data_IF_339085880358
#
_entry.id   IF_339085880358
#
_cell.length_a   1.000
_cell.length_b   1.000
_cell.length_c   1.000
_cell.angle_alpha   90.00
_cell.angle_beta   90.00
_cell.angle_gamma   90.00
#
_symmetry.space_group_name_H-M   'P 1'
#
loop_
_entity.id
_entity.type
_entity.pdbx_description
1 polymer ?
#
# COMPACT_ATOMS: atom_id res chain seq x y z
N UNK A 1 46.29 37.57 5.56
CA UNK A 1 45.30 38.40 5.16
C UNK A 1 44.10 37.91 4.87
N UNK A 2 42.97 37.58 5.56
CA UNK A 2 41.44 37.54 5.58
C UNK A 2 40.69 39.17 4.60
N UNK A 3 39.45 39.03 4.21
CA UNK A 3 38.60 38.13 3.55
C UNK A 3 37.52 38.42 2.58
N UNK A 4 36.83 37.54 2.46
CA UNK A 4 35.67 37.01 2.00
C UNK A 4 34.85 38.45 1.06
N UNK A 5 34.21 38.25 0.16
CA UNK A 5 32.81 38.32 -0.68
C UNK A 5 31.62 38.10 -1.58
N UNK A 6 31.02 36.64 -1.99
CA UNK A 6 30.04 36.69 -2.82
C UNK A 6 28.94 36.54 -2.08
N UNK A 7 28.02 37.39 -2.06
CA UNK A 7 26.73 37.03 -1.74
C UNK A 7 25.99 37.12 -3.21
N UNK A 8 25.00 35.54 -3.39
CA UNK A 8 23.32 35.88 -3.45
C UNK A 8 23.15 36.43 -3.73
N UNK A 9 22.42 36.10 -4.54
CA UNK A 9 21.44 36.40 -5.80
C UNK A 9 19.72 36.08 -5.22
N UNK A 10 18.86 36.22 -4.34
CA UNK A 10 17.80 35.94 -3.88
C UNK A 10 17.00 36.54 -4.76
N UNK A 11 16.10 35.58 -5.20
CA UNK A 11 14.81 36.47 -6.03
C UNK A 11 13.95 36.62 -5.48
N UNK A 12 13.40 37.84 -5.39
CA UNK A 12 12.28 38.20 -4.41
C UNK A 12 10.83 37.80 -4.87
N UNK A 13 10.08 37.09 -3.99
CA UNK A 13 8.97 37.12 -4.33
C UNK A 13 8.00 38.42 -3.23
N UNK A 14 7.16 39.10 -4.00
CA UNK A 14 6.89 39.89 -3.44
C UNK A 14 5.24 39.41 -2.98
N UNK A 15 5.37 39.76 -1.34
CA UNK A 15 3.65 39.48 -1.13
C UNK A 15 3.03 40.76 -1.43
N UNK A 16 1.34 40.19 -1.90
CA UNK A 16 0.52 41.76 -1.39
C UNK A 16 -0.38 41.10 -0.85
N UNK A 17 -0.66 41.83 0.70
CA UNK A 17 -1.58 41.79 1.79
C UNK A 17 -3.32 41.74 0.85
N UNK A 18 -4.13 40.25 1.10
CA UNK A 18 -5.72 40.41 0.48
C UNK A 18 -6.50 40.02 1.65
N UNK A 19 -7.06 40.90 2.46
CA UNK A 19 -7.62 40.90 3.55
C UNK A 19 -8.93 39.77 3.41
N UNK A 20 -9.04 39.16 4.65
CA UNK A 20 -10.48 38.75 5.44
C UNK A 20 -11.26 38.13 4.84
N UNK A 21 -11.27 36.61 4.69
CA UNK A 21 -12.23 35.43 4.66
C UNK A 21 -11.76 34.18 5.08
N UNK A 22 -12.51 33.54 6.23
CA UNK A 22 -12.77 32.15 6.08
C UNK A 22 -12.56 31.60 5.55
N UNK A 23 -11.61 31.51 4.87
CA UNK A 23 -11.70 30.21 3.74
C UNK A 23 -11.38 28.84 3.99
N UNK A 24 -12.17 28.04 3.80
CA UNK A 24 -12.29 26.25 3.93
C UNK A 24 -11.33 26.22 3.21
N UNK A 25 -10.54 26.15 3.08
CA UNK A 25 -9.08 25.30 2.37
C UNK A 25 -9.86 23.80 1.66
N UNK A 26 -10.47 23.99 0.55
CA UNK A 26 -10.63 22.95 -0.47
C UNK A 26 -9.44 21.88 -0.29
N UNK A 27 -9.94 20.46 -0.20
CA UNK A 27 -8.99 19.49 -0.19
C UNK A 27 -8.48 19.15 -2.04
N UNK A 28 -7.17 19.86 -2.06
CA UNK A 28 -6.50 19.68 -3.33
C UNK A 28 -5.92 18.79 -3.55
N UNK A 29 -6.46 17.89 -3.87
CA UNK A 29 -5.68 16.92 -4.92
C UNK A 29 -5.68 17.23 -5.99
N UNK A 30 -4.38 17.12 -6.69
CA UNK A 30 -4.36 17.97 -7.84
C UNK A 30 -4.91 17.19 -8.82
N UNK A 31 -6.25 17.58 -9.24
CA UNK A 31 -6.90 17.08 -10.03
C UNK A 31 -6.59 17.93 -11.30
N UNK A 32 -5.48 17.87 -12.56
CA UNK A 32 -5.60 18.00 -13.64
C UNK A 32 -6.97 18.09 -14.09
N UNK A 33 -7.33 18.93 -14.72
CA UNK A 33 -8.38 18.87 -15.42
C UNK A 33 -7.90 18.57 -16.91
N UNK A 34 -8.53 16.96 -17.07
CA UNK A 34 -7.91 15.74 -17.92
C UNK A 34 -7.47 14.92 -17.56
N UNK A 35 -7.91 13.77 -18.07
CA UNK A 35 -8.36 12.46 -17.53
C UNK A 35 -7.33 12.07 -16.05
N UNK A 36 -8.86 11.97 -15.24
CA UNK A 36 -8.43 11.68 -13.71
C UNK A 36 -7.50 10.77 -13.32
N UNK A 37 -6.75 11.30 -12.12
CA UNK A 37 -5.43 10.34 -11.20
C UNK A 37 -6.58 9.08 -10.76
N UNK A 38 -6.12 7.98 -10.68
CA UNK A 38 -6.52 6.99 -9.84
C UNK A 38 -6.66 7.40 -8.52
N UNK A 39 -7.33 6.36 -8.12
CA UNK A 39 -8.33 6.66 -6.58
C UNK A 39 -6.98 6.59 -5.28
N UNK A 40 -6.88 7.17 -4.32
CA UNK A 40 -5.68 7.04 -3.30
C UNK A 40 -6.32 5.95 -2.21
N UNK A 41 -5.43 5.29 -2.45
CA UNK A 41 -5.51 4.07 -1.35
C UNK A 41 -4.95 4.41 0.26
N UNK A 42 -5.82 4.13 1.00
CA UNK A 42 -5.44 4.47 2.46
C UNK A 42 -5.81 3.29 3.60
N UNK A 43 -4.51 2.55 4.35
CA UNK A 43 -4.98 1.64 5.16
C UNK A 43 -3.74 2.06 6.09
N UNK A 44 -4.74 0.86 6.73
CA UNK A 44 -4.14 1.56 8.61
C UNK A 44 -3.01 -0.28 9.16
N UNK A 45 -1.56 -0.10 9.54
CA UNK A 45 -1.32 -1.05 10.32
C UNK A 45 -0.53 -0.81 11.78
N UNK A 46 -1.25 -1.94 12.22
CA UNK A 46 -1.24 -2.39 13.99
C UNK A 46 -1.56 -3.51 14.34
N UNK A 47 -0.84 -3.75 15.36
CA UNK A 47 -1.07 -5.13 16.41
C UNK A 47 -2.89 -5.32 16.19
N UNK A 48 -3.32 -6.48 16.32
CA UNK A 48 -5.04 -6.63 17.01
C UNK A 48 -5.05 -5.94 17.74
N UNK A 49 -6.41 -5.16 18.41
CA UNK A 49 -6.79 -4.37 19.16
C UNK A 49 -6.71 -3.24 19.12
N UNK A 50 -5.52 -2.58 18.19
CA UNK A 50 -5.01 -1.50 18.51
C UNK A 50 -5.89 0.27 17.90
N UNK A 51 -7.01 -0.82 16.99
CA UNK A 51 -7.72 0.19 16.87
C UNK A 51 -7.85 0.36 15.22
N UNK A 52 -7.48 -0.43 14.63
CA UNK A 52 -7.40 -0.41 12.66
C UNK A 52 -8.62 -0.04 11.93
N UNK A 53 -10.11 -0.77 12.67
CA UNK A 53 -11.21 -0.91 11.80
C UNK A 53 -11.63 0.40 12.28
N UNK A 54 -11.46 0.88 13.18
CA UNK A 54 -11.66 2.34 13.76
C UNK A 54 -11.09 3.45 13.55
N UNK A 55 -9.76 3.27 13.18
CA UNK A 55 -8.93 4.49 12.19
C UNK A 55 -9.62 4.42 10.77
N UNK A 56 -9.60 3.51 10.33
CA UNK A 56 -10.38 3.23 8.34
C UNK A 56 -11.95 4.12 8.74
N UNK A 57 -12.35 3.33 9.47
CA UNK A 57 -13.97 4.10 9.35
C UNK A 57 -13.89 5.89 9.82
N UNK A 58 -13.24 6.04 10.63
CA UNK A 58 -12.55 8.02 10.89
C UNK A 58 -12.17 8.17 9.96
N UNK A 59 -11.22 7.54 9.01
CA UNK A 59 -10.58 8.37 8.29
C UNK A 59 -11.98 8.37 6.86
N UNK A 60 -12.30 7.38 6.37
CA UNK A 60 -13.35 7.07 5.52
C UNK A 60 -14.89 8.12 5.70
N UNK A 61 -14.91 8.50 7.06
CA UNK A 61 -15.76 9.72 7.38
C UNK A 61 -15.26 10.66 7.10
N UNK A 62 -13.85 11.11 7.77
CA UNK A 62 -13.30 11.89 7.38
C UNK A 62 -13.31 12.32 5.89
N UNK A 63 -13.04 11.90 4.44
CA UNK A 63 -12.87 12.17 3.68
C UNK A 63 -14.03 12.29 3.03
N UNK A 64 -15.14 11.42 3.00
CA UNK A 64 -16.68 12.31 2.90
C UNK A 64 -16.88 13.04 3.40
N UNK A 65 -16.58 13.65 4.27
CA UNK A 65 -17.02 15.05 4.70
C UNK A 65 -16.37 15.77 4.29
N UNK A 66 -15.05 15.96 3.78
CA UNK A 66 -14.68 16.73 2.81
C UNK A 66 -14.47 16.84 0.70
N UNK A 67 -15.70 16.10 0.77
CA UNK A 67 -16.65 15.85 -0.20
C UNK A 67 -15.99 15.17 -1.38
N UNK A 68 -15.05 13.90 -0.66
CA UNK A 68 -14.51 12.85 -1.91
C UNK A 68 -15.28 12.08 -1.88
N UNK A 69 -15.37 11.30 -3.23
CA UNK A 69 -16.18 10.07 -3.12
C UNK A 69 -15.23 9.12 -2.54
N UNK A 70 -15.85 8.43 -1.40
CA UNK A 70 -15.21 7.54 -0.38
C UNK A 70 -15.67 5.75 -0.93
N UNK A 71 -14.81 4.83 -0.57
CA UNK A 71 -15.13 3.51 -0.56
C UNK A 71 -14.37 2.90 0.95
N UNK A 72 -15.07 2.56 1.66
CA UNK A 72 -14.39 1.91 3.15
C UNK A 72 -14.52 0.41 2.32
N UNK A 73 -13.28 -0.31 2.23
CA UNK A 73 -13.29 -1.78 1.71
C UNK A 73 -12.97 -2.50 3.41
N UNK A 74 -13.91 -3.28 3.64
CA UNK A 74 -13.67 -3.95 5.02
C UNK A 74 -13.53 -5.62 4.53
N UNK A 75 -12.02 -6.05 5.28
CA UNK A 75 -11.58 -7.65 4.77
C UNK A 75 -11.95 -8.69 6.50
N UNK A 76 -12.69 -7.90 7.36
CA UNK A 76 -12.71 -8.74 8.36
C UNK A 76 -14.26 -9.03 8.52
N UNK A 77 -14.55 -10.46 8.94
CA UNK A 77 -15.92 -10.78 9.13
C UNK A 77 -16.78 -10.48 10.24
N UNK A 78 -15.89 -9.88 11.43
CA UNK A 78 -16.49 -9.47 12.88
C UNK A 78 -17.10 -8.21 12.72
N UNK A 79 -18.74 -8.32 13.28
CA UNK A 79 -19.43 -6.73 13.06
C UNK A 79 -18.67 -5.86 13.55
N UNK A 80 -17.72 -5.30 13.81
CA UNK A 80 -17.18 -4.16 14.60
C UNK A 80 -17.42 -2.99 13.30
N UNK A 81 -16.94 -3.01 12.27
CA UNK A 81 -16.95 -1.74 10.89
C UNK A 81 -18.95 -1.71 11.26
N UNK A 82 -19.75 -2.82 10.74
CA UNK A 82 -21.15 -2.50 10.78
C UNK A 82 -21.32 -1.78 11.54
N UNK A 83 -21.27 -1.77 13.35
CA UNK A 83 -21.13 -1.56 14.27
C UNK A 83 -20.80 0.22 14.22
N UNK A 84 -19.72 0.34 13.79
CA UNK A 84 -19.06 1.80 13.69
C UNK A 84 -19.96 2.56 12.63
N UNK A 85 -20.23 1.91 11.76
CA UNK A 85 -20.79 2.33 10.75
C UNK A 85 -22.55 2.67 10.43
N UNK A 86 -23.05 1.97 12.07
CA UNK A 86 -24.62 1.78 12.20
C UNK A 86 -25.37 1.35 10.88
N UNK A 87 -24.85 0.48 9.42
CA UNK A 87 -25.41 -0.05 8.97
C UNK A 87 -24.46 -1.01 8.50
N UNK A 88 -25.71 -2.00 7.81
CA UNK A 88 -25.40 -3.31 7.22
C UNK A 88 -24.15 -2.96 6.37
N UNK A 89 -23.11 -4.11 5.93
CA UNK A 89 -22.00 -4.05 5.27
C UNK A 89 -21.98 -5.11 4.24
N UNK A 90 -22.62 -5.20 2.85
CA UNK A 90 -22.70 -6.65 1.84
C UNK A 90 -21.27 -6.72 1.20
N UNK A 91 -21.59 -7.72 0.50
CA UNK A 91 -20.29 -8.02 -0.83
C UNK A 91 -20.27 -7.33 -1.94
N UNK A 92 -21.54 -6.38 -2.36
CA UNK A 92 -22.06 -5.36 -2.85
C UNK A 92 -21.71 -4.02 -2.07
N UNK A 93 -21.25 -3.06 -3.55
CA UNK A 93 -21.09 -1.41 -2.86
C UNK A 93 -22.47 -1.24 -2.50
N UNK A 94 -22.36 -0.41 -1.19
CA UNK A 94 -23.70 0.26 -0.45
C UNK A 94 -23.09 1.37 -0.29
N UNK A 95 -24.02 2.61 -0.47
CA UNK A 95 -24.19 3.83 -0.22
C UNK A 95 -24.47 3.92 1.44
N UNK A 96 -23.51 4.32 2.64
CA UNK A 96 -23.77 4.26 3.54
C UNK A 96 -24.11 5.98 4.34
N UNK A 97 -23.46 6.71 3.84
CA UNK A 97 -23.72 8.02 3.68
C UNK A 97 -23.13 8.72 2.75
N UNK A 98 -23.85 10.22 2.47
CA UNK A 98 -23.03 11.06 1.85
C UNK A 98 -21.51 10.66 0.81
N UNK A 99 -21.56 10.55 0.24
CA UNK A 99 -19.92 10.40 -0.97
C UNK A 99 -19.03 8.96 0.18
N UNK A 100 -19.75 8.25 1.22
CA UNK A 100 -19.41 7.18 1.48
C UNK A 100 -20.19 5.76 1.27
N UNK A 101 -19.62 4.91 0.38
CA UNK A 101 -19.66 3.95 0.16
C UNK A 101 -19.18 2.64 0.83
N UNK A 102 -19.73 1.80 1.05
CA UNK A 102 -18.72 0.66 1.39
C UNK A 102 -19.46 -0.48 1.18
N UNK A 103 -18.39 -1.58 0.94
CA UNK A 103 -18.22 -2.95 0.78
C UNK A 103 -17.43 -3.72 1.54
N UNK A 104 -18.23 -5.56 2.12
CA UNK A 104 -17.15 -6.35 2.48
C UNK A 104 -16.50 -7.18 1.83
N UNK A 105 -15.23 -7.90 1.89
CA UNK A 105 -14.23 -9.15 1.42
C UNK A 105 -15.40 -10.06 2.04
N UNK A 106 -15.85 -10.83 0.71
CA UNK A 106 -16.63 -12.43 1.64
C UNK A 106 -15.50 -13.29 0.20
N UNK A 107 -13.95 -13.52 0.85
CA UNK A 107 -13.67 -14.64 -0.27
C UNK A 107 -13.80 -15.67 -0.63
N UNK A 108 -14.57 -16.41 -0.35
CA UNK A 108 -15.99 -17.33 -1.07
C UNK A 108 -16.49 -16.87 -2.14
N UNK A 109 -17.46 -16.13 -1.87
CA UNK A 109 -18.15 -15.45 -2.76
C UNK A 109 -17.40 -14.58 -3.49
N UNK A 110 -15.87 -13.81 -4.06
CA UNK A 110 -15.39 -13.28 -4.61
C UNK A 110 -14.55 -14.99 -5.66
N UNK A 111 -14.12 -15.84 -5.20
CA UNK A 111 -13.58 -17.10 -5.91
C UNK A 111 -14.94 -17.14 -7.31
N UNK A 112 -16.16 -17.32 -7.04
CA UNK A 112 -17.15 -17.96 -8.12
C UNK A 112 -16.62 -16.40 -9.65
N UNK A 113 -16.76 -15.82 -9.36
CA UNK A 113 -16.70 -14.87 -10.57
C UNK A 113 -15.15 -15.32 -11.49
N UNK A 114 -14.27 -15.29 -10.50
CA UNK A 114 -12.30 -15.81 -11.39
C UNK A 114 -12.87 -17.14 -11.52
N UNK A 115 -13.51 -18.43 -10.92
CA UNK A 115 -13.82 -19.24 -11.31
C UNK A 115 -14.62 -19.83 -13.03
N UNK A 116 -16.02 -18.98 -12.88
CA UNK A 116 -16.75 -18.99 -14.00
C UNK A 116 -15.88 -18.22 -15.34
N UNK A 117 -14.79 -17.09 -14.77
CA UNK A 117 -14.17 -16.91 -16.16
C UNK A 117 -12.99 -17.72 -16.63
N UNK A 118 -12.53 -18.58 -15.47
CA UNK A 118 -11.45 -19.63 -15.84
C UNK A 118 -11.95 -20.70 -16.62
N UNK A 119 -13.43 -21.30 -16.43
CA UNK A 119 -14.04 -22.16 -17.24
C UNK A 119 -14.60 -21.85 -18.55
N UNK A 120 -15.22 -20.46 -18.91
CA UNK A 120 -15.37 -20.08 -19.87
C UNK A 120 -14.01 -19.78 -21.02
N UNK A 121 -13.00 -19.56 -20.35
CA UNK A 121 -12.11 -19.14 -21.24
C UNK A 121 -11.65 -20.95 -21.48
N UNK A 122 -11.05 -21.55 -20.62
CA UNK A 122 -11.33 -23.41 -21.05
C UNK A 122 -12.09 -24.10 -22.04
N UNK A 123 -13.32 -23.38 -21.91
CA UNK A 123 -14.20 -24.24 -23.16
C UNK A 123 -13.54 -23.44 -24.54
N UNK A 124 -12.99 -22.44 -24.32
CA UNK A 124 -12.53 -21.84 -25.79
C UNK A 124 -11.29 -22.70 -26.42
N UNK A 125 -10.36 -23.00 -25.47
CA UNK A 125 -9.02 -23.06 -25.67
C UNK A 125 -8.87 -24.59 -25.23
N UNK A 126 -10.21 -24.85 -24.94
CA UNK A 126 -9.85 -26.71 -24.21
C UNK A 126 -8.51 -27.08 -23.23
N UNK A 127 -7.73 -26.42 -22.97
CA UNK A 127 -7.03 -26.86 -21.94
C UNK A 127 -6.83 -28.16 -21.19
N UNK A 128 -8.07 -27.66 -20.56
CA UNK A 128 -7.85 -29.01 -19.11
C UNK A 128 -9.24 -30.22 -19.68
N UNK A 129 -9.46 -30.37 -20.85
CA UNK A 129 -10.19 -31.44 -21.56
C UNK A 129 -11.65 -31.49 -20.86
N UNK A 130 -11.72 -30.34 -19.92
CA UNK A 130 -13.14 -30.63 -19.66
C UNK A 130 -13.38 -30.97 -18.17
N UNK A 131 -12.24 -31.07 -17.30
CA UNK A 131 -12.12 -31.58 -15.81
C UNK A 131 -12.75 -29.75 -15.00
N UNK A 132 -12.31 -29.20 -15.44
CA UNK A 132 -12.65 -27.77 -14.85
C UNK A 132 -14.07 -27.35 -15.35
N UNK A 133 -14.65 -27.50 -16.20
CA UNK A 133 -16.41 -27.64 -16.17
C UNK A 133 -16.86 -28.54 -15.05
N UNK A 134 -16.67 -29.53 -14.55
CA UNK A 134 -17.06 -29.99 -13.81
C UNK A 134 -16.92 -29.66 -12.01
N UNK A 135 -16.13 -28.83 -12.00
CA UNK A 135 -15.72 -27.71 -10.66
C UNK A 135 -17.17 -26.97 -10.11
N UNK A 136 -17.62 -27.71 -9.10
CA UNK A 136 -18.72 -26.94 -8.40
C UNK A 136 -17.76 -25.42 -7.62
N UNK A 137 -18.08 -24.44 -7.73
CA UNK A 137 -17.19 -23.02 -7.21
C UNK A 137 -17.99 -23.20 -6.24
N UNK A 138 -19.56 -23.15 -5.40
CA UNK A 138 -19.99 -22.97 -4.08
C UNK A 138 -18.93 -24.43 -3.03
N UNK A 139 -18.59 -25.66 -3.63
CA UNK A 139 -17.87 -26.40 -2.78
C UNK A 139 -16.53 -26.01 -2.95
N UNK A 140 -15.97 -25.36 -3.31
CA UNK A 140 -14.56 -25.07 -3.35
C UNK A 140 -14.59 -23.89 -1.72
N UNK A 141 -13.60 -24.84 -0.79
CA UNK A 141 -12.71 -23.90 0.36
C UNK A 141 -12.33 -22.52 -0.10
N UNK A 142 -12.15 -21.80 1.02
CA UNK A 142 -11.04 -20.94 1.00
C UNK A 142 -9.59 -21.21 1.50
N UNK A 143 -8.60 -21.92 0.28
CA UNK A 143 -7.54 -22.37 0.75
C UNK A 143 -6.86 -20.74 1.46
N UNK A 144 -5.36 -21.28 2.18
CA UNK A 144 -4.75 -19.94 2.85
C UNK A 144 -3.76 -19.08 1.72
N UNK A 145 -3.63 -17.99 1.85
CA UNK A 145 -3.95 -17.23 0.80
C UNK A 145 -4.27 -16.65 -0.48
N UNK A 146 -5.71 -17.30 -0.76
CA UNK A 146 -6.40 -16.54 -1.76
C UNK A 146 -7.56 -15.60 -1.23
N UNK A 147 -7.60 -15.60 0.09
CA UNK A 147 -7.62 -13.84 0.57
C UNK A 147 -7.47 -12.83 -0.11
N UNK A 148 -5.92 -12.95 0.43
CA UNK A 148 -5.11 -11.92 -0.18
C UNK A 148 -4.73 -11.67 -1.56
N UNK A 149 -5.04 -12.48 -2.19
CA UNK A 149 -5.37 -12.57 -3.55
C UNK A 149 -6.39 -11.93 -4.06
N UNK A 150 -7.48 -12.59 -3.78
CA UNK A 150 -8.87 -11.79 -3.85
C UNK A 150 -8.84 -10.60 -3.40
N UNK A 151 -8.39 -10.42 -2.04
CA UNK A 151 -8.12 -8.34 -1.84
C UNK A 151 -7.61 -7.93 -2.91
N UNK A 152 -6.80 -8.27 -3.53
CA UNK A 152 -5.42 -7.60 -4.29
C UNK A 152 -6.71 -7.22 -5.34
N UNK A 153 -7.24 -8.38 -6.16
CA UNK A 153 -8.49 -8.39 -7.48
C UNK A 153 -9.30 -7.57 -7.08
N UNK A 154 -9.89 -7.24 -5.51
CA UNK A 154 -11.32 -6.19 -5.06
C UNK A 154 -10.41 -5.07 -5.67
N UNK A 155 -9.74 -4.53 -5.02
CA UNK A 155 -8.34 -3.44 -4.87
C UNK A 155 -7.86 -2.89 -6.46
N UNK A 156 -7.46 -4.01 -7.06
CA UNK A 156 -7.56 -3.21 -8.81
C UNK A 156 -8.95 -3.58 -9.21
N UNK A 157 -10.04 -4.00 -8.91
CA UNK A 157 -11.31 -3.25 -9.24
C UNK A 157 -11.28 -1.80 -9.06
N UNK A 158 -11.43 -1.79 -8.15
CA UNK A 158 -11.88 0.00 -6.87
C UNK A 158 -11.19 0.78 -7.65
N UNK A 159 -9.78 0.73 -7.66
CA UNK A 159 -8.45 1.46 -7.75
C UNK A 159 -8.66 1.74 -9.73
N UNK A 160 -9.31 0.64 -10.05
CA UNK A 160 -8.77 1.52 -11.91
C UNK A 160 -7.33 1.05 -12.49
N UNK A 161 -6.68 -0.25 -12.17
CA UNK A 161 -5.34 -0.20 -12.09
C UNK A 161 -5.21 -0.98 -13.54
N UNK A 162 -6.01 -1.35 -14.56
CA UNK A 162 -5.86 -1.62 -15.46
C UNK A 162 -7.00 -1.31 -16.49
N UNK A 163 -7.30 -0.32 -15.97
CA UNK A 163 -7.72 0.68 -17.01
C UNK A 163 -7.70 1.37 -18.42
N UNK A 164 -7.20 1.05 -19.87
CA UNK A 164 -6.83 1.68 -20.28
C UNK A 164 -7.88 2.59 -21.20
N UNK A 165 -8.96 2.37 -21.05
CA UNK A 165 -10.19 3.05 -21.55
C UNK A 165 -11.23 2.94 -20.02
N UNK A 166 -11.73 4.20 -19.71
CA UNK A 166 -12.64 4.49 -18.48
C UNK A 166 -14.23 3.93 -19.69
N UNK A 167 -14.40 2.56 -19.59
CA UNK A 167 -15.98 2.07 -19.19
C UNK A 167 -16.66 2.90 -18.20
N UNK A 168 -17.66 3.54 -18.87
CA UNK A 168 -18.35 4.50 -18.10
C UNK A 168 -19.47 3.96 -16.72
N UNK A 169 -19.05 2.70 -16.31
CA UNK A 169 -20.23 1.81 -15.40
C UNK A 169 -19.87 1.75 -14.27
N UNK A 170 -18.41 1.78 -13.77
CA UNK A 170 -18.29 1.73 -12.52
C UNK A 170 -18.24 3.21 -11.88
N UNK A 171 -18.46 3.13 -10.64
CA UNK A 171 -18.52 4.45 -9.66
C UNK A 171 -16.77 4.60 -9.04
N UNK A 172 -16.29 5.64 -9.46
CA UNK A 172 -15.53 6.59 -9.42
C UNK A 172 -15.36 7.43 -8.15
N UNK A 173 -14.05 6.61 -7.68
CA UNK A 173 -14.26 6.91 -6.08
C UNK A 173 -12.60 7.95 -6.25
N UNK A 174 -13.12 8.60 -5.61
CA UNK A 174 -11.26 9.77 -5.04
C UNK A 174 -10.47 8.73 -4.00
N UNK A 175 -10.86 8.23 -3.07
CA UNK A 175 -9.82 7.65 -1.67
C UNK A 175 -11.26 6.13 -1.96
N UNK A 176 -10.04 5.31 -1.74
CA UNK A 176 -10.66 3.78 -1.09
C UNK A 176 -9.97 3.96 0.18
N UNK A 177 -10.73 3.79 1.40
CA UNK A 177 -10.10 3.18 2.31
C UNK A 177 -10.01 1.77 2.94
N UNK A 178 -9.26 0.93 2.81
CA UNK A 178 -8.84 -0.53 3.33
C UNK A 178 -8.43 -1.15 4.63
N UNK A 179 -9.78 -1.35 5.09
CA UNK A 179 -9.14 -1.74 6.65
C UNK A 179 -9.30 -2.94 6.24
N UNK A 180 -7.70 -3.44 6.69
CA UNK A 180 -7.46 -5.15 6.50
C UNK A 180 -7.11 -5.44 7.97
N UNK A 181 -7.58 -7.07 7.43
CA UNK A 181 -7.36 -7.83 8.95
C UNK A 181 -6.26 -8.35 9.94
N UNK A 182 -4.96 -8.29 8.80
CA UNK A 182 -3.50 -8.82 8.90
C UNK A 182 -2.79 -7.58 8.15
N UNK A 183 -2.29 -7.51 9.28
CA UNK A 183 -0.94 -6.38 8.93
C UNK A 183 0.36 -7.06 8.28
N UNK A 184 0.83 -8.32 8.52
CA UNK A 184 1.16 -8.69 7.39
C UNK A 184 0.95 -9.27 6.11
N UNK A 185 -0.60 -9.27 5.82
CA UNK A 185 -0.44 -9.46 4.44
C UNK A 185 -0.38 -8.35 3.23
N UNK A 186 -0.86 -7.11 3.95
CA UNK A 186 0.01 -6.02 3.16
C UNK A 186 1.46 -5.45 3.35
N UNK A 187 1.54 -5.84 4.33
CA UNK A 187 3.16 -5.72 3.90
C UNK A 187 4.52 -6.69 2.95
N UNK A 188 3.36 -8.05 2.85
CA UNK A 188 3.81 -9.00 1.66
C UNK A 188 3.25 -8.36 0.45
N UNK A 189 2.37 -7.52 0.48
CA UNK A 189 1.51 -7.12 -0.97
C UNK A 189 2.64 -5.90 -1.34
N UNK A 190 2.87 -5.00 -0.36
CA UNK A 190 3.64 -4.06 -0.58
C UNK A 190 4.99 -4.86 -1.48
N UNK A 191 5.50 -5.55 -0.63
CA UNK A 191 7.23 -6.14 -0.64
C UNK A 191 7.00 -6.91 -2.14
N UNK A 192 5.65 -7.79 -2.46
CA UNK A 192 5.84 -7.91 -3.97
C UNK A 192 5.83 -7.49 -4.70
N UNK A 193 5.73 -5.87 -4.76
CA UNK A 193 5.43 -4.76 -6.12
C UNK A 193 6.60 -5.15 -6.17
N UNK A 194 7.96 -5.10 -5.33
CA UNK A 194 8.75 -4.72 -5.66
C UNK A 194 10.05 -5.56 -6.19
N UNK A 195 9.66 -6.87 -5.96
CA UNK A 195 9.73 -8.78 -6.27
C UNK A 195 9.11 -9.30 -6.95
N UNK A 196 7.65 -8.66 -7.58
CA UNK A 196 7.06 -9.54 -8.46
C UNK A 196 7.83 -9.33 -9.78
N UNK A 197 8.67 -8.86 -10.52
CA UNK A 197 9.52 -8.62 -11.99
C UNK A 197 10.50 -10.07 -11.36
N UNK A 198 11.20 -9.86 -10.31
CA UNK A 198 11.85 -11.23 -10.60
C UNK A 198 11.48 -12.86 -10.42
N UNK A 199 10.46 -12.65 -9.73
CA UNK A 199 9.25 -13.92 -9.74
C UNK A 199 9.29 -14.40 -11.19
N UNK A 200 8.47 -13.46 -11.63
CA UNK A 200 8.30 -12.68 -12.96
C UNK A 200 9.17 -13.59 -14.21
N UNK A 201 10.70 -13.12 -13.52
CA UNK A 201 12.08 -13.44 -14.77
C UNK A 201 12.17 -14.98 -14.15
N UNK A 202 11.42 -15.09 -13.47
CA UNK A 202 11.81 -17.19 -12.97
C UNK A 202 10.82 -17.91 -13.93
N UNK A 203 9.67 -17.02 -13.67
CA UNK A 203 8.40 -17.79 -14.08
C UNK A 203 8.67 -18.03 -15.66
N UNK A 204 9.48 -16.93 -16.22
CA UNK A 204 9.28 -16.58 -17.94
C UNK A 204 10.68 -17.69 -18.30
N UNK A 205 11.65 -17.64 -17.55
CA UNK A 205 12.90 -18.58 -17.93
C UNK A 205 12.88 -19.58 -17.64
N UNK A 206 11.80 -20.53 -16.54
CA UNK A 206 11.02 -21.51 -16.20
C UNK A 206 10.52 -22.12 -17.97
N UNK A 207 9.31 -20.93 -18.15
CA UNK A 207 8.42 -21.63 -19.78
C UNK A 207 9.56 -21.26 -20.71
N UNK A 208 10.56 -20.40 -20.96
CA UNK A 208 11.21 -20.73 -22.32
C UNK A 208 12.65 -21.38 -22.33
N UNK A 209 13.11 -21.69 -21.27
CA UNK A 209 13.96 -22.67 -21.26
C UNK A 209 13.76 -24.25 -20.24
N UNK A 210 13.11 -24.56 -20.75
CA UNK A 210 12.05 -26.12 -20.44
C UNK A 210 11.75 -26.54 -21.01
N UNK A 211 11.51 -27.54 -21.55
CA UNK A 211 11.08 -28.36 -22.75
C UNK A 211 9.28 -28.29 -22.30
N UNK A 212 9.13 -28.59 -21.17
CA UNK A 212 7.63 -28.86 -21.36
C UNK A 212 6.51 -26.97 -20.61
N UNK A 213 7.67 -26.31 -20.37
CA UNK A 213 7.23 -24.88 -20.44
C UNK A 213 7.16 -24.44 -22.11
N UNK A 214 8.24 -24.83 -22.59
CA UNK A 214 7.62 -24.31 -23.80
C UNK A 214 6.32 -24.72 -24.80
N UNK A 215 6.25 -26.18 -24.29
CA UNK A 215 4.65 -26.51 -24.97
C UNK A 215 3.52 -26.10 -23.80
N UNK A 216 3.55 -26.00 -23.45
CA UNK A 216 2.31 -25.69 -21.98
C UNK A 216 2.03 -24.33 -22.11
N UNK A 217 3.05 -23.43 -21.64
CA UNK A 217 3.13 -21.64 -21.58
C UNK A 217 2.24 -20.99 -22.22
N UNK A 218 2.19 -21.10 -23.75
CA UNK A 218 1.46 -20.85 -24.78
C UNK A 218 -0.38 -20.66 -24.29
N UNK A 219 -0.35 -21.76 -24.00
CA UNK A 219 -1.90 -21.89 -23.52
C UNK A 219 -2.50 -21.40 -22.25
N UNK A 220 -1.71 -22.06 -21.04
CA UNK A 220 -1.76 -21.80 -20.10
C UNK A 220 -1.37 -20.00 -19.57
N UNK A 221 -0.87 -19.10 -20.11
CA UNK A 221 -0.54 -17.87 -20.38
C UNK A 221 -2.01 -17.26 -20.83
N UNK A 222 -2.18 -17.78 -21.89
CA UNK A 222 -3.21 -17.32 -22.85
C UNK A 222 -4.81 -17.62 -21.67
N UNK A 223 -4.70 -18.66 -20.89
CA UNK A 223 -5.98 -18.68 -20.52
C UNK A 223 -5.73 -18.03 -18.55
N UNK A 224 -4.87 -18.04 -18.28
CA UNK A 224 -4.78 -17.22 -16.82
C UNK A 224 -4.89 -15.36 -17.17
N UNK A 225 -4.40 -14.82 -18.45
CA UNK A 225 -4.19 -13.86 -19.25
C UNK A 225 -5.64 -13.19 -19.36
N UNK A 226 -6.22 -13.62 -19.94
CA UNK A 226 -7.61 -13.73 -20.87
C UNK A 226 -8.77 -13.49 -19.63
N UNK A 227 -8.68 -14.99 -18.63
CA UNK A 227 -9.30 -14.67 -17.33
C UNK A 227 -9.64 -13.27 -16.28
N UNK A 228 -8.32 -13.20 -16.65
CA UNK A 228 -7.93 -11.86 -15.69
C UNK A 228 -7.98 -10.62 -16.24
N UNK A 229 -8.87 -10.61 -17.38
CA UNK A 229 -9.54 -9.03 -18.07
C UNK A 229 -11.03 -8.84 -17.90
N UNK A 230 -11.23 -8.69 -17.02
CA UNK A 230 -13.04 -8.09 -17.13
C UNK A 230 -13.41 -8.11 -18.63
N UNK A 231 -13.28 -7.50 -19.42
CA UNK A 231 -13.78 -7.25 -20.94
C UNK A 231 -14.04 -8.93 -21.51
N UNK A 232 -13.78 -9.76 -21.67
CA UNK A 232 -13.64 -10.56 -22.67
C UNK A 232 -12.87 -11.27 -23.97
N UNK A 233 -12.36 -9.80 -24.22
CA UNK A 233 -11.39 -9.91 -25.61
C UNK A 233 -10.34 -10.64 -25.44
N UNK A 234 -10.73 -11.71 -26.02
CA UNK A 234 -9.55 -13.10 -26.79
C UNK A 234 -8.53 -12.30 -26.65
N UNK A 235 -7.44 -13.00 -26.16
CA UNK A 235 -5.68 -12.78 -26.57
C UNK A 235 -5.50 -13.14 -28.06
N UNK A 236 -6.41 -13.31 -28.89
CA UNK A 236 -6.34 -14.30 -30.21
C UNK A 236 -5.08 -13.42 -30.58
N UNK A 237 -4.24 -14.42 -31.42
CA UNK A 237 -3.33 -13.90 -32.70
C UNK A 237 -1.91 -12.92 -31.52
N UNK A 238 -2.41 -12.82 -30.64
CA UNK A 238 -0.87 -12.12 -29.56
C UNK A 238 -0.31 -12.97 -29.34
N UNK A 239 1.19 -12.75 -29.17
CA UNK A 239 2.23 -13.30 -29.18
C UNK A 239 2.71 -13.65 -27.45
N UNK A 240 2.67 -14.64 -27.40
CA UNK A 240 3.61 -14.94 -25.55
C UNK A 240 4.26 -13.80 -24.92
N UNK A 241 5.31 -13.48 -25.78
CA UNK A 241 6.49 -12.20 -25.83
C UNK A 241 5.29 -11.23 -25.39
N UNK A 242 3.95 -10.46 -26.53
CA UNK A 242 3.53 -9.44 -25.50
C UNK A 242 2.60 -9.77 -24.77
N UNK A 243 1.91 -10.52 -24.57
CA UNK A 243 1.43 -11.06 -23.36
C UNK A 243 2.60 -10.73 -21.97
N UNK A 244 3.49 -11.74 -22.24
CA UNK A 244 4.74 -11.60 -20.80
C UNK A 244 5.23 -9.75 -20.82
N UNK A 245 5.33 -9.16 -21.83
CA UNK A 245 5.62 -7.32 -21.60
C UNK A 245 4.51 -6.50 -21.20
N UNK A 246 2.89 -7.31 -21.40
CA UNK A 246 1.89 -6.24 -20.58
C UNK A 246 1.97 -6.68 -19.26
N UNK A 247 2.41 -8.35 -19.10
CA UNK A 247 2.40 -8.52 -17.36
C UNK A 247 3.48 -7.23 -16.58
N UNK A 248 4.63 -7.61 -17.22
CA UNK A 248 5.89 -6.67 -16.74
C UNK A 248 5.43 -5.18 -16.92
N UNK A 249 4.77 -4.88 -17.57
CA UNK A 249 4.60 -3.39 -17.72
C UNK A 249 3.67 -2.88 -16.64
N UNK A 250 2.55 -3.78 -16.44
CA UNK A 250 1.98 -3.95 -15.23
C UNK A 250 2.20 -3.60 -13.70
N UNK A 251 3.03 -5.08 -13.53
CA UNK A 251 3.70 -5.01 -12.21
C UNK A 251 4.13 -3.67 -12.22
N UNK A 252 5.05 -2.99 -12.78
CA UNK A 252 6.27 -1.73 -12.89
C UNK A 252 4.96 -0.57 -12.66
N UNK A 253 3.92 -0.63 -13.03
CA UNK A 253 3.08 0.67 -12.83
C UNK A 253 2.57 0.61 -11.66
N UNK A 254 2.10 -0.95 -11.02
CA UNK A 254 1.77 -1.17 -9.67
C UNK A 254 3.00 -0.88 -8.65
N UNK A 255 3.93 -1.06 -8.65
CA UNK A 255 5.57 -0.51 -8.16
C UNK A 255 5.56 0.17 -7.85
N UNK A 256 5.55 1.68 -8.89
CA UNK A 256 5.73 2.77 -8.81
C UNK A 256 4.24 3.43 -8.04
N UNK A 257 2.98 3.34 -8.18
CA UNK A 257 1.88 3.12 -7.19
C UNK A 257 2.05 3.05 -5.84
N UNK A 258 2.85 1.95 -5.85
CA UNK A 258 2.49 1.81 -4.26
C UNK A 258 3.62 2.48 -3.40
N UNK A 259 4.88 2.60 -4.34
CA UNK A 259 5.89 4.00 -3.42
C UNK A 259 5.62 5.37 -3.91
N UNK A 260 4.33 5.32 -4.13
CA UNK A 260 4.40 7.01 -4.22
C UNK A 260 3.02 7.05 -3.19
N UNK A 261 3.38 8.06 -2.37
CA UNK A 261 2.72 8.39 -0.66
C UNK A 261 1.26 9.40 -1.60
N UNK A 262 1.39 9.69 -2.69
CA UNK A 262 -0.15 10.78 -2.59
C UNK A 262 -0.82 9.47 -3.35
N UNK A 263 -0.61 8.30 -3.67
CA UNK A 263 -1.43 6.87 -4.19
C UNK A 263 -1.89 6.35 -3.55
N UNK A 264 -1.01 6.13 -2.89
CA UNK A 264 -0.82 5.08 -1.63
C UNK A 264 -0.49 5.51 -0.35
N UNK A 265 -1.11 5.88 1.19
CA UNK A 265 -1.51 6.26 2.36
C UNK A 265 -1.31 5.30 3.45
N UNK A 266 0.16 4.93 4.01
CA UNK A 266 0.23 4.16 5.38
C UNK A 266 -0.19 4.26 6.24
N UNK A 267 -0.77 4.36 7.20
CA UNK A 267 -0.68 5.01 8.47
C UNK A 267 -0.58 3.74 9.69
N UNK A 268 0.30 4.13 10.62
CA UNK A 268 0.45 2.87 11.92
C UNK A 268 -0.21 3.42 13.00
N UNK A 269 -0.83 2.53 13.79
CA UNK A 269 -1.86 2.89 14.88
C UNK A 269 -1.53 1.92 16.31
N UNK A 270 -1.57 2.78 17.09
CA UNK A 270 -1.10 1.81 18.47
C UNK A 270 -2.23 2.55 19.44
N UNK A 271 -2.00 1.36 20.79
CA UNK A 271 -2.20 2.30 22.15
C UNK A 271 -0.96 2.57 22.42
N UNK A 272 -0.73 4.26 22.74
CA UNK A 272 0.48 4.65 23.55
C UNK A 272 0.64 4.61 25.21
N UNK A 273 -0.20 3.67 25.45
CA UNK A 273 -0.10 3.51 26.57
C UNK A 273 0.32 1.73 26.75
N UNK A 274 0.32 1.22 25.78
CA UNK A 274 0.87 -0.08 26.19
C UNK A 274 2.29 -0.05 25.27
N UNK A 275 3.16 -0.47 25.98
CA UNK A 275 4.72 -0.05 25.08
C UNK A 275 4.72 -1.28 24.57
N UNK A 276 3.72 -2.87 24.65
CA UNK A 276 4.18 -3.56 23.20
C UNK A 276 3.15 -3.13 22.09
N UNK A 277 2.42 -2.41 22.02
CA UNK A 277 1.37 -1.58 21.02
C UNK A 277 2.85 -0.58 20.68
N UNK A 278 3.06 0.03 21.04
CA UNK A 278 4.00 0.84 20.35
C UNK A 278 5.39 -0.22 19.88
N UNK A 279 5.79 -0.87 20.35
CA UNK A 279 7.08 -1.44 19.73
C UNK A 279 6.86 -2.30 18.66
N UNK A 280 4.91 -3.16 18.48
CA UNK A 280 4.72 -3.30 17.69
C UNK A 280 4.83 -2.35 16.15
N UNK A 281 4.11 -0.89 16.62
CA UNK A 281 4.13 -0.12 15.35
C UNK A 281 5.44 0.68 15.05
N UNK A 282 6.55 0.10 16.22
CA UNK A 282 7.68 0.69 15.23
C UNK A 282 8.54 -0.64 14.10
N UNK A 283 8.21 -1.64 14.79
CA UNK A 283 8.52 -2.96 14.03
C UNK A 283 7.58 -2.94 12.56
N UNK A 284 6.32 -2.85 12.68
CA UNK A 284 5.82 -2.43 11.33
C UNK A 284 6.31 -1.34 10.72
N UNK A 285 6.74 0.11 10.92
CA UNK A 285 7.46 1.01 10.35
C UNK A 285 8.73 0.32 9.47
N UNK A 286 9.75 -0.37 10.03
CA UNK A 286 10.84 -0.98 9.86
C UNK A 286 10.09 -1.97 8.78
N UNK A 287 9.67 -2.95 8.82
CA UNK A 287 8.75 -3.86 7.97
C UNK A 287 8.60 -3.09 6.86
N UNK A 288 7.40 -2.17 7.12
CA UNK A 288 7.08 -1.41 5.91
C UNK A 288 8.63 -1.47 4.80
N UNK A 289 9.01 -0.15 5.59
CA UNK A 289 10.70 0.32 4.34
C UNK A 289 11.24 -0.45 4.22
N UNK A 290 11.47 -1.95 4.85
CA UNK A 290 12.14 -2.84 4.16
C UNK A 290 11.09 -4.02 3.40
N UNK A 291 10.23 -3.70 3.18
CA UNK A 291 9.34 -3.79 1.95
C UNK A 291 9.17 -2.82 1.03
N UNK A 292 10.00 -1.93 1.21
CA UNK A 292 10.23 -0.69 0.21
C UNK A 292 8.72 -0.45 -0.07
N UNK A 293 7.74 0.07 1.44
CA UNK A 293 6.94 1.29 1.39
C UNK A 293 6.96 1.99 1.86
N UNK A 294 6.18 3.51 2.13
CA UNK A 294 6.50 4.57 2.96
C UNK A 294 4.94 4.58 3.93
N UNK A 295 5.72 4.97 5.62
CA UNK A 295 4.40 5.05 6.10
C UNK A 295 4.32 6.67 6.40
N UNK A 296 2.82 7.11 5.99
CA UNK A 296 2.79 8.95 6.16
C UNK A 296 2.88 9.50 7.29
N UNK A 297 2.32 8.24 8.15
CA UNK A 297 2.33 8.76 9.86
C UNK A 297 1.63 8.17 10.90
N UNK A 298 1.91 8.55 12.20
CA UNK A 298 1.52 7.56 12.98
C UNK A 298 -0.01 7.93 14.06
N UNK A 299 -0.69 7.21 14.43
CA UNK A 299 -1.84 7.37 15.38
C UNK A 299 -1.55 6.77 16.61
N UNK A 300 -1.81 7.06 17.23
CA UNK A 300 -2.56 6.98 19.10
C UNK A 300 -3.51 6.50 18.94
N UNK A 301 -4.02 5.63 19.89
CA UNK A 301 -5.59 5.46 19.80
C UNK A 301 -6.14 5.03 21.16
N UNK A 302 -6.36 5.96 22.05
CA UNK A 302 -6.18 5.21 23.56
C UNK A 302 -7.80 6.47 23.97
N UNK A 303 -8.28 5.46 24.95
CA UNK A 303 -9.45 6.15 25.67
C UNK A 303 -8.65 7.69 26.77
N UNK A 304 -7.78 7.44 27.23
CA UNK A 304 -7.23 8.00 28.61
C UNK A 304 -5.80 8.80 27.92
N UNK A 305 -6.04 10.15 27.20
CA UNK A 305 -4.99 10.63 26.48
C UNK A 305 -4.00 11.36 27.74
N UNK A 306 -3.61 11.52 28.75
CA UNK A 306 -3.07 11.80 29.58
C UNK A 306 -2.33 11.12 30.45
N UNK A 307 -2.46 9.75 30.16
CA UNK A 307 -1.47 8.71 30.87
C UNK A 307 -0.84 7.75 29.72
N UNK A 308 -0.18 8.52 28.73
CA UNK A 308 0.50 8.22 27.75
C UNK A 308 2.02 7.97 28.76
N UNK A 309 2.72 7.02 27.70
CA UNK A 309 4.22 6.71 27.71
C UNK A 309 4.59 7.50 27.48
N UNK A 310 5.83 8.72 28.37
CA UNK A 310 7.07 9.80 28.14
C UNK A 310 7.45 9.25 27.10
N UNK A 311 7.76 10.09 26.21
CA UNK A 311 8.59 9.86 24.89
C UNK A 311 7.97 8.91 23.73
N UNK A 312 6.46 8.83 23.37
CA UNK A 312 6.34 8.06 22.69
C UNK A 312 6.10 8.81 20.98
N UNK A 313 6.21 9.91 21.40
CA UNK A 313 6.48 10.41 19.90
C UNK A 313 7.68 10.96 19.55
N UNK A 314 8.85 10.79 20.62
CA UNK A 314 10.18 11.16 20.26
C UNK A 314 10.50 9.61 19.08
N UNK A 315 10.18 8.70 20.45
CA UNK A 315 10.64 7.05 19.41
C UNK A 315 10.21 7.60 17.97
N UNK A 316 9.03 8.00 17.22
CA UNK A 316 8.44 7.90 15.90
C UNK A 316 9.23 9.37 15.21
N UNK A 317 10.15 10.05 15.72
CA UNK A 317 10.67 10.99 15.28
C UNK A 317 11.31 10.46 13.77
N UNK A 318 11.70 11.08 12.60
CA UNK A 318 10.99 12.08 12.91
C UNK A 318 9.57 12.42 11.55
N UNK A 319 8.49 11.24 11.95
CA UNK A 319 7.37 10.90 11.72
C UNK A 319 6.32 11.52 12.43
N UNK A 320 5.28 12.33 11.82
CA UNK A 320 4.07 13.27 12.76
C UNK A 320 3.80 11.92 13.51
N UNK A 321 3.47 12.60 14.38
CA UNK A 321 2.31 11.39 15.58
C UNK A 321 1.12 12.38 15.94
N UNK A 322 0.14 11.89 15.75
CA UNK A 322 -1.23 12.45 16.48
C UNK A 322 -2.37 11.36 16.71
N UNK A 323 -3.31 11.94 17.46
CA UNK A 323 -4.22 10.86 18.14
C UNK A 323 -5.62 10.80 17.37
N UNK A 324 -6.12 9.53 17.15
CA UNK A 324 -7.57 9.79 16.80
C UNK A 324 -8.62 10.00 18.24
N UNK A 325 -9.83 10.52 17.75
CA UNK A 325 -10.78 10.13 18.91
C UNK A 325 -11.08 9.18 19.21
N UNK A 326 -11.04 8.75 21.03
CA UNK A 326 -11.83 7.32 21.25
C UNK A 326 -12.90 7.11 20.98
N UNK A 327 -13.94 5.84 20.52
CA UNK A 327 -14.81 5.54 20.30
C UNK A 327 -15.44 4.42 21.06
N UNK A 328 -16.06 4.57 21.96
CA UNK A 328 -16.76 3.54 22.36
C UNK A 328 -17.31 2.37 21.86
N UNK A 329 -17.05 1.08 22.01
CA UNK A 329 -17.49 0.43 20.92
C UNK A 329 -19.01 -0.35 21.14
N UNK A 330 -19.53 0.00 22.03
CA UNK A 330 -21.01 -0.50 22.44
C UNK A 330 -22.55 0.59 21.72
N UNK A 331 -22.11 1.96 21.41
CA UNK A 331 -22.92 2.31 19.87
C UNK A 331 -22.92 2.74 18.89
N UNK A 332 -23.69 3.04 17.73
CA UNK A 332 -23.36 3.70 16.85
C UNK A 332 -22.79 5.27 16.90
N UNK A 333 -21.64 5.42 16.30
CA UNK A 333 -20.70 6.43 16.68
C UNK A 333 -21.68 7.92 15.55
N UNK A 334 -21.53 8.88 17.42
CA UNK A 334 -21.95 10.21 16.65
C UNK A 334 -20.84 10.89 15.70
N UNK A 335 -20.90 10.38 14.08
CA UNK A 335 -19.83 10.93 13.33
C UNK A 335 -19.08 12.43 13.32
N UNK A 336 -20.77 13.01 13.36
CA UNK A 336 -20.34 14.78 13.54
C UNK A 336 -20.12 15.30 14.83
N UNK A 337 -19.50 14.83 15.85
CA UNK A 337 -19.09 14.94 17.37
C UNK A 337 -17.75 14.43 16.95
N UNK A 338 -17.45 13.40 16.30
CA UNK A 338 -15.84 12.66 16.12
C UNK A 338 -15.30 13.31 15.54
N UNK A 339 -15.76 13.75 13.99
CA UNK A 339 -15.37 14.67 13.06
C UNK A 339 -14.90 15.96 13.65
N UNK A 340 -15.06 16.62 14.60
CA UNK A 340 -15.03 17.98 14.96
C UNK A 340 -14.21 17.47 16.24
N UNK A 341 -14.35 16.63 16.62
CA UNK A 341 -12.99 16.49 17.76
C UNK A 341 -11.67 16.16 17.37
N UNK A 342 -11.58 15.53 16.38
CA UNK A 342 -10.25 15.61 15.36
C UNK A 342 -9.26 16.52 15.38
N UNK A 343 -8.04 16.71 15.87
CA UNK A 343 -7.21 17.53 15.50
C UNK A 343 -6.98 18.04 14.68
N UNK A 344 -6.54 19.50 14.13
CA UNK A 344 -6.02 19.52 13.24
C UNK A 344 -4.89 18.94 12.51
N UNK A 345 -3.74 18.24 13.56
CA UNK A 345 -2.71 17.59 13.31
C UNK A 345 -3.19 16.45 12.28
N UNK A 346 -3.83 15.85 13.03
CA UNK A 346 -4.56 14.63 12.56
C UNK A 346 -5.37 14.57 11.23
N UNK A 347 -5.92 16.11 11.20
CA UNK A 347 -6.08 16.36 9.85
C UNK A 347 -5.73 16.29 8.44
N UNK A 348 -4.22 17.59 9.07
CA UNK A 348 -3.37 17.48 8.58
C UNK A 348 -2.77 16.11 7.52
N UNK A 349 -2.42 15.03 8.43
CA UNK A 349 -2.02 13.71 8.50
C UNK A 349 -2.10 13.01 7.30
N UNK A 350 -4.12 13.19 8.03
CA UNK A 350 -4.78 12.31 6.37
C UNK A 350 -4.89 13.18 5.16
N UNK A 351 -4.91 14.47 4.76
CA UNK A 351 -5.00 15.67 3.65
C UNK A 351 -3.38 15.20 3.07
N UNK A 352 -2.40 15.85 3.69
CA UNK A 352 -1.23 15.88 3.23
C UNK A 352 0.06 14.91 3.19
N UNK A 353 -0.38 13.45 2.94
CA UNK A 353 0.75 12.30 2.55
C UNK A 353 1.68 12.86 1.91
N UNK A 354 2.38 13.14 1.10
CA UNK A 354 2.73 13.68 0.38
C UNK A 354 4.44 14.50 0.63
N UNK A 355 3.83 15.36 1.32
CA UNK A 355 5.01 16.35 2.36
C UNK A 355 6.22 15.80 3.06
N UNK A 356 5.76 14.85 3.79
CA UNK A 356 6.86 13.98 4.28
C UNK A 356 7.43 12.65 4.47
N UNK A 357 8.01 12.71 3.99
CA UNK A 357 8.05 11.18 3.56
C UNK A 357 10.12 11.22 3.54
N UNK A 358 10.37 10.44 4.55
CA UNK A 358 11.64 10.31 4.90
C UNK A 358 12.31 9.19 4.00
N UNK A 359 13.81 9.92 3.71
CA UNK A 359 13.94 8.67 2.22
C UNK A 359 14.25 7.42 2.84
N UNK A 360 14.11 6.21 2.79
CA UNK A 360 14.62 4.57 3.04
C UNK A 360 15.82 4.70 3.01
N UNK A 361 16.26 5.31 2.11
CA UNK A 361 17.81 4.83 1.14
C UNK A 361 18.14 6.15 1.20
N UNK A 362 19.51 6.92 1.29
CA UNK A 362 20.30 7.79 1.04
C UNK A 362 21.48 7.34 0.16
N UNK A 363 22.07 7.82 -0.75
CA UNK A 363 23.41 7.25 -1.20
C UNK A 363 24.26 8.96 -0.86
N UNK A 364 25.64 8.52 -0.76
CA UNK A 364 26.57 9.08 -0.88
C UNK A 364 27.82 9.25 -1.68
N UNK A 365 27.85 9.48 -2.30
CA UNK A 365 28.73 8.95 -3.94
C UNK A 365 29.80 9.57 -3.48
N UNK A 366 30.56 10.71 -2.85
CA UNK A 366 31.74 10.65 -2.07
C UNK A 366 32.18 10.22 -0.85
N UNK A 367 32.18 9.94 -0.27
CA UNK A 367 31.99 8.87 1.57
C UNK A 367 31.87 7.05 0.62
N UNK A 368 31.22 7.07 -0.76
CA UNK A 368 30.92 5.79 -0.98
C UNK A 368 30.41 4.82 -0.06
N UNK A 369 29.13 6.06 0.56
CA UNK A 369 28.03 5.05 1.04
C UNK A 369 26.87 5.15 1.16
N UNK A 370 26.22 4.27 1.47
CA UNK A 370 24.57 4.06 1.50
C UNK A 370 24.02 4.10 2.70
N UNK A 371 23.08 4.56 3.35
CA UNK A 371 22.44 4.58 4.27
C UNK A 371 21.11 4.13 4.09
N UNK A 372 20.70 3.03 4.75
CA UNK A 372 19.37 2.51 5.05
C UNK A 372 18.97 2.87 6.14
N UNK A 373 17.13 3.12 6.38
CA UNK A 373 16.40 3.81 7.73
C UNK A 373 16.05 2.83 7.72
N UNK A 374 16.63 2.17 9.02
CA UNK A 374 15.76 0.63 9.69
C UNK A 374 15.10 0.84 10.71
N UNK A 375 14.07 1.60 11.11
CA UNK A 375 13.27 1.71 12.72
C UNK A 375 12.41 0.39 13.18
N UNK A 376 12.90 0.21 14.55
CA UNK A 376 12.71 -0.95 14.85
C UNK A 376 12.91 -2.43 14.52
N UNK A 377 13.92 -2.15 14.81
CA UNK A 377 14.98 -3.49 14.27
C UNK A 377 15.85 -3.45 15.40
N UNK A 378 16.55 -4.80 16.09
CA UNK A 378 17.84 -4.92 16.43
C UNK A 378 18.88 -4.97 15.26
N UNK A 379 20.29 -4.81 16.31
CA UNK A 379 21.32 -4.87 15.32
C UNK A 379 21.41 -6.58 14.84
N UNK A 380 21.22 -7.46 15.67
CA UNK A 380 21.24 -8.64 15.40
C UNK A 380 20.28 -9.40 14.67
N UNK A 381 19.07 -8.43 14.08
CA UNK A 381 18.07 -9.43 13.56
C UNK A 381 18.40 -8.83 12.17
N UNK A 382 19.73 -7.88 11.74
CA UNK A 382 19.90 -7.26 10.33
C UNK A 382 20.98 -8.08 9.79
N UNK A 383 20.83 -8.81 8.74
CA UNK A 383 21.61 -9.22 7.56
C UNK A 383 21.87 -8.77 6.46
N UNK A 384 23.15 -8.16 6.30
CA UNK A 384 23.37 -7.82 5.27
C UNK A 384 24.40 -8.87 4.37
N UNK A 385 24.00 -9.26 2.82
CA UNK A 385 24.32 -9.77 1.66
C UNK A 385 25.25 -8.87 0.71
N UNK A 386 26.00 -9.20 -0.36
CA UNK A 386 26.13 -8.42 -1.61
C UNK A 386 25.96 -9.99 -2.71
N UNK A 387 25.36 -9.18 -3.87
CA UNK A 387 24.92 -10.03 -4.63
C UNK A 387 25.86 -9.00 -5.98
N UNK A 388 25.82 -10.08 -7.27
CA UNK A 388 25.93 -9.42 -8.50
C UNK A 388 27.62 -8.93 -8.44
N UNK A 389 28.46 -9.73 -8.22
CA UNK A 389 29.67 -8.93 -7.84
C UNK A 389 30.15 -7.55 -7.32
N UNK A 390 29.08 -7.13 -6.88
CA UNK A 390 29.04 -6.40 -5.81
C UNK A 390 28.21 -4.90 -6.46
N UNK A 391 27.48 -5.28 -7.06
CA UNK A 391 26.02 -3.93 -7.46
C UNK A 391 25.17 -3.79 -6.99
N UNK A 392 24.46 -4.85 -6.05
CA UNK A 392 23.59 -4.59 -5.60
C UNK A 392 23.68 -5.43 -3.74
N UNK A 393 22.69 -4.68 -2.74
CA UNK A 393 22.67 -5.20 -1.10
C UNK A 393 21.64 -5.61 -1.35
N UNK A 394 21.38 -7.02 -0.70
CA UNK A 394 20.36 -7.80 -0.23
C UNK A 394 20.63 -7.90 1.26
N UNK A 395 19.03 -6.95 1.87
CA UNK A 395 19.23 -7.02 3.29
C UNK A 395 17.80 -7.41 3.62
N UNK A 396 18.26 -8.29 4.86
CA UNK A 396 17.39 -9.43 5.36
C UNK A 396 16.95 -9.07 6.51
N UNK A 397 15.88 -8.73 6.96
CA UNK A 397 15.60 -7.84 8.61
C UNK A 397 13.86 -7.92 8.47
N UNK A 398 13.35 -8.34 9.67
CA UNK A 398 11.54 -8.16 9.84
C UNK A 398 11.22 -9.44 9.09
N UNK A 399 11.75 -10.49 8.20
CA UNK A 399 10.84 -11.06 7.39
C UNK A 399 10.68 -10.39 5.97
N UNK A 400 11.54 -9.97 5.82
CA UNK A 400 11.64 -8.84 4.34
C UNK A 400 13.05 -9.44 4.02
N UNK A 401 12.55 -9.08 2.68
CA UNK A 401 14.35 -9.13 1.88
C UNK A 401 14.36 -7.51 0.75
N UNK A 402 14.97 -6.73 0.53
CA UNK A 402 15.33 -5.54 -0.03
C UNK A 402 16.52 -5.77 -0.18
N UNK A 403 16.46 -6.03 -2.35
CA UNK A 403 17.51 -5.54 -3.13
C UNK A 403 17.40 -4.04 -3.44
N UNK A 404 18.70 -3.78 -2.55
CA UNK A 404 19.03 -2.10 -3.13
C UNK A 404 20.27 -2.32 -4.03
N UNK A 405 19.82 -1.77 -5.43
CA UNK A 405 20.88 -1.21 -6.48
C UNK A 405 22.00 -0.41 -6.11
N UNK A 406 23.05 -0.37 -6.06
CA UNK A 406 24.26 0.60 -6.39
C UNK A 406 24.05 1.54 -7.48
N UNK A 407 24.25 2.74 -7.44
CA UNK A 407 24.71 3.48 -8.44
C UNK A 407 26.13 3.26 -9.47
N UNK A 408 26.41 3.02 -10.45
CA UNK A 408 27.36 2.81 -11.21
C UNK A 408 28.48 2.82 -10.46
N UNK A 409 28.97 4.36 -9.82
CA UNK A 409 29.80 4.92 -9.68
C UNK A 409 30.57 4.58 -8.12
N UNK A 410 29.51 4.15 -7.78
CA UNK A 410 29.64 3.29 -6.09
C UNK A 410 29.25 1.56 -6.18
N UNK A 411 29.83 1.16 -7.24
CA UNK A 411 29.50 -0.29 -7.21
C UNK A 411 31.00 -1.02 -6.68
N UNK A 412 31.36 -2.09 -5.66
CA UNK A 412 32.37 -2.06 -5.53
C UNK A 412 32.17 -3.31 -4.24
N UNK A 413 33.13 -3.56 -3.71
CA UNK A 413 33.21 -4.79 -2.28
C UNK A 413 32.63 -4.12 -1.24
N UNK A 414 31.64 -4.33 -0.28
CA UNK A 414 31.33 -4.03 0.90
C UNK A 414 32.51 -3.71 1.92
N UNK A 415 33.53 -3.21 2.40
CA UNK A 415 34.15 -2.21 2.95
C UNK A 415 33.75 -2.41 4.51
N UNK A 416 32.62 -2.16 4.84
CA UNK A 416 32.31 -2.47 6.74
C UNK A 416 30.66 -2.07 6.31
N UNK A 417 30.17 -2.44 7.35
CA UNK A 417 28.80 -1.79 7.76
C UNK A 417 28.56 -1.39 8.81
N UNK A 418 27.84 -0.69 9.44
CA UNK A 418 27.58 0.13 11.04
C UNK A 418 25.97 0.34 10.99
N UNK A 419 25.69 -0.32 12.23
CA UNK A 419 24.37 0.05 12.72
C UNK A 419 23.95 1.15 13.98
N UNK A 420 23.61 2.52 13.58
CA UNK A 420 23.60 3.71 14.49
C UNK A 420 22.33 4.62 14.73
N UNK A 421 21.82 5.03 15.24
CA UNK A 421 20.42 5.95 15.47
C UNK A 421 19.24 5.39 14.20
N UNK A 422 19.06 4.29 14.50
CA UNK A 422 17.91 3.14 13.44
C UNK A 422 18.19 3.55 12.09
N UNK A 423 20.05 3.95 11.21
CA UNK A 423 20.49 3.23 10.01
C UNK A 423 21.44 2.41 10.01
N UNK A 424 21.44 1.65 8.95
CA UNK A 424 22.51 0.79 8.58
C UNK A 424 23.19 1.40 7.29
N UNK A 425 24.38 2.05 8.06
CA UNK A 425 25.33 2.62 6.72
C UNK A 425 26.68 1.69 6.80
N UNK A 426 26.13 1.70 4.80
CA UNK A 426 27.31 0.52 4.61
C UNK A 426 28.58 1.40 3.90
N UNK A 427 29.69 0.95 3.69
CA UNK A 427 30.67 1.64 2.88
C UNK A 427 30.61 0.77 2.23
N UNK A 428 31.22 1.23 1.17
CA UNK A 428 31.56 0.44 -0.72
C UNK A 428 32.95 0.62 -0.94
N UNK A 429 33.88 -0.16 -1.06
CA UNK A 429 35.06 0.16 -1.54
C UNK A 429 35.09 0.57 -2.99
#
# INVERSE_FOLDING_TARGET
MAPSLLASAASQILAAPRRGGRGRRRLVIACSAGAGAPPKLVTFLGKGGSGKTTAAAVAAQYYASEGLKTCLVVQSQDPTAEQLMGCKIGNSLTECAANLSTMKLETSKMLLEPLDRLKKVDLQINLTQGVLEAVVGEELGVLPGMDSVCSVLALQKLLNFFSTQRNSSQEEFDVVVYDCNNTEEILRLIGATERARSYLRYVKDLAEKTDIGRLASPSAMRLIYDSARPNGKTSEGRLSSELWNDIEQLIQRISVWFADPSKFACFLIMDPRRSISVSSALRYWGCTTQAGGNICGAFGYTEKRFEIHQGVAEKFLPMTFSFLPFLPTDSSADWSRVLNSLSQNAKDLLRNTSNKVYPSVSFDSVQKSVTLFMPGFDKSEIKLYQYRGGSELLIEAGDQRRVVKLPPAMQGKVGGAKFVDRNLIVTIR
#
